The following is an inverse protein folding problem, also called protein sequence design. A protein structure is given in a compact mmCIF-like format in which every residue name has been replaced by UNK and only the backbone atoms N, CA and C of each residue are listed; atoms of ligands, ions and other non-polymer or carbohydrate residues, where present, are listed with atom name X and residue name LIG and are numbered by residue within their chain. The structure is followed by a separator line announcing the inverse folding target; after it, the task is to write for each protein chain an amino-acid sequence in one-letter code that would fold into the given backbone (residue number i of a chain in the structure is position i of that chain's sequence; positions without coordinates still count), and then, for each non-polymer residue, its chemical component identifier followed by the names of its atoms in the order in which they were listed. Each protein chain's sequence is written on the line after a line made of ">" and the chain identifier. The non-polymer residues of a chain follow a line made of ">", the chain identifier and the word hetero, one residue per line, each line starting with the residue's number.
data_IF_280226709228
#
_entry.id   IF_280226709228
#
_cell.length_a   1.000
_cell.length_b   1.000
_cell.length_c   1.000
_cell.angle_alpha   90.00
_cell.angle_beta   90.00
_cell.angle_gamma   90.00
#
_symmetry.space_group_name_H-M   'P 1'
#
loop_
_entity.id
_entity.type
_entity.pdbx_description
1 polymer ?
#
# COMPACT_ATOMS: atom_id res chain seq x y z
N UNK A 1 8.60 28.60 16.17
CA UNK A 1 8.25 27.41 15.33
C UNK A 1 7.17 26.59 17.07
N UNK A 2 6.11 26.20 16.37
CA UNK A 2 5.30 26.02 17.54
C UNK A 2 6.16 24.59 18.29
N UNK A 3 5.59 24.29 20.12
CA UNK A 3 6.45 23.35 20.52
C UNK A 3 6.22 21.98 19.76
N UNK A 4 7.34 21.21 19.73
CA UNK A 4 7.57 19.94 18.87
C UNK A 4 6.32 18.86 19.48
N UNK A 5 5.29 18.77 20.65
CA UNK A 5 4.58 18.13 20.83
C UNK A 5 3.22 18.53 20.00
N UNK A 6 2.81 19.87 19.94
CA UNK A 6 2.29 20.61 18.99
C UNK A 6 2.14 19.90 17.34
N UNK A 7 3.33 20.30 17.17
CA UNK A 7 3.42 19.83 15.66
C UNK A 7 2.73 18.23 15.64
N UNK A 8 3.76 17.38 16.59
CA UNK A 8 3.54 16.14 16.85
C UNK A 8 1.62 15.67 16.85
N UNK A 9 1.47 16.41 17.58
CA UNK A 9 -0.43 16.20 17.43
C UNK A 9 -1.00 16.63 16.22
N UNK A 10 -0.37 17.93 15.73
CA UNK A 10 -0.83 18.05 14.24
C UNK A 10 -1.12 17.83 13.22
N UNK A 11 0.48 17.08 13.36
CA UNK A 11 0.49 15.72 12.66
C UNK A 11 -0.34 14.19 12.49
N UNK A 12 -1.02 14.09 13.60
CA UNK A 12 -1.63 13.07 13.49
C UNK A 12 -2.68 13.51 12.84
N UNK A 13 -3.74 14.96 13.46
CA UNK A 13 -4.88 15.49 13.28
C UNK A 13 -5.29 15.57 11.40
N UNK A 14 -3.66 15.92 11.00
CA UNK A 14 -3.66 16.10 9.85
C UNK A 14 -3.75 14.44 8.92
N UNK A 15 -3.32 13.77 9.34
CA UNK A 15 -3.14 12.16 8.32
C UNK A 15 -4.75 11.67 8.47
N UNK A 16 -5.40 11.87 9.99
CA UNK A 16 -7.00 11.50 10.01
C UNK A 16 -7.93 12.69 9.13
N UNK A 17 -7.44 13.95 8.88
CA UNK A 17 -8.26 14.64 7.89
C UNK A 17 -8.02 14.24 6.50
N UNK A 18 -6.38 14.12 6.09
CA UNK A 18 -6.20 13.42 4.32
C UNK A 18 -6.73 12.14 4.38
N UNK A 19 -7.37 11.16 5.63
CA UNK A 19 -7.64 9.80 5.31
C UNK A 19 -9.65 10.22 5.41
N UNK A 20 -9.64 11.17 5.88
CA UNK A 20 -11.27 11.41 5.46
C UNK A 20 -11.37 11.69 3.99
N UNK A 21 -10.70 12.64 3.57
CA UNK A 21 -11.22 13.25 2.27
C UNK A 21 -10.81 12.43 1.59
N UNK A 22 -9.64 11.47 1.71
CA UNK A 22 -9.30 10.40 0.66
C UNK A 22 -11.11 9.18 0.55
N UNK A 23 -11.87 9.44 1.75
CA UNK A 23 -12.61 8.58 1.95
C UNK A 23 -13.52 9.17 1.26
N UNK A 24 -13.85 10.53 0.65
CA UNK A 24 -15.38 11.26 1.05
C UNK A 24 -15.85 10.86 -0.24
N UNK A 25 -15.26 10.58 -1.78
CA UNK A 25 -15.62 10.13 -2.36
C UNK A 25 -14.98 9.24 -3.23
N UNK A 26 -15.50 7.79 -3.66
CA UNK A 26 -15.04 6.88 -3.91
C UNK A 26 -14.26 6.82 -5.60
N UNK A 27 -15.19 7.75 -6.33
CA UNK A 27 -13.90 8.23 -7.94
C UNK A 27 -12.54 9.09 -7.16
N UNK A 28 -12.10 9.29 -6.23
CA UNK A 28 -11.16 10.17 -5.86
C UNK A 28 -10.53 9.24 -4.41
N UNK A 29 -10.67 8.11 -4.51
CA UNK A 29 -10.46 6.97 -3.50
C UNK A 29 -9.16 6.88 -3.70
N UNK A 30 -8.02 6.85 -3.20
CA UNK A 30 -6.52 6.67 -2.75
C UNK A 30 -6.32 5.40 -1.33
N UNK A 31 -6.19 4.35 -1.74
CA UNK A 31 -5.84 3.55 -1.22
C UNK A 31 -4.85 3.14 -0.29
N UNK A 32 -3.57 3.84 -1.48
CA UNK A 32 -2.30 4.07 -1.46
C UNK A 32 -1.95 5.16 0.05
N UNK A 33 -2.58 6.27 -0.61
CA UNK A 33 -2.67 7.36 0.64
C UNK A 33 -2.94 6.98 1.84
N UNK A 34 -4.34 6.83 1.91
CA UNK A 34 -5.08 5.91 3.40
C UNK A 34 -3.87 5.10 3.78
N UNK A 35 -3.53 4.09 3.28
CA UNK A 35 -2.19 2.87 3.44
C UNK A 35 -1.49 3.71 4.13
N UNK A 36 -0.70 4.61 3.88
CA UNK A 36 0.99 5.33 4.06
C UNK A 36 0.23 6.19 5.17
N UNK A 37 -0.85 6.92 5.06
CA UNK A 37 -1.00 8.36 6.18
C UNK A 37 -1.55 6.83 7.38
N UNK A 38 -2.33 6.20 7.65
CA UNK A 38 -2.31 4.98 8.86
C UNK A 38 -1.07 4.43 9.17
N UNK A 39 -0.81 3.10 8.19
CA UNK A 39 1.08 2.59 8.33
C UNK A 39 2.02 3.65 9.52
N UNK A 40 2.20 4.73 9.24
CA UNK A 40 2.85 5.82 9.63
C UNK A 40 2.60 6.02 11.43
N UNK A 41 1.45 5.86 11.91
CA UNK A 41 1.13 5.92 13.19
C UNK A 41 0.75 4.21 13.89
N UNK A 42 1.38 2.86 13.02
CA UNK A 42 1.15 2.03 13.84
C UNK A 42 2.44 2.54 14.69
N UNK A 43 4.01 3.10 14.52
CA UNK A 43 5.05 2.97 15.12
C UNK A 43 5.02 4.25 15.88
N UNK A 44 3.94 5.23 15.62
CA UNK A 44 4.35 6.57 16.16
C UNK A 44 3.24 7.02 17.18
N UNK A 45 1.63 6.28 17.20
CA UNK A 45 0.83 5.98 18.25
C UNK A 45 1.23 6.31 19.66
N UNK A 46 2.31 5.28 20.12
CA UNK A 46 2.84 5.19 21.75
C UNK A 46 3.83 6.04 22.00
N UNK A 47 4.72 6.41 20.87
CA UNK A 47 5.83 7.68 20.89
C UNK A 47 5.01 8.78 21.02
N UNK A 48 3.77 9.41 20.72
CA UNK A 48 3.01 10.14 20.51
C UNK A 48 2.89 10.63 22.18
N UNK A 49 1.76 9.17 22.71
CA UNK A 49 1.14 9.48 24.47
C UNK A 49 2.27 9.35 24.92
N UNK A 50 3.34 8.61 24.86
CA UNK A 50 4.82 9.33 25.91
C UNK A 50 4.95 10.26 25.79
N UNK A 51 5.56 10.89 24.84
CA UNK A 51 5.72 12.78 25.00
C UNK A 51 4.64 13.44 24.91
N UNK A 52 3.30 13.28 24.87
CA UNK A 52 2.55 13.90 25.88
C UNK A 52 2.49 13.89 26.96
N UNK A 53 2.73 12.89 28.00
CA UNK A 53 2.22 12.56 29.21
C UNK A 53 4.22 12.85 29.76
N UNK A 54 4.65 13.24 29.09
CA UNK A 54 6.11 13.66 29.89
C UNK A 54 5.87 14.51 31.10
N UNK A 55 6.58 14.66 31.92
CA UNK A 55 6.16 15.54 33.29
C UNK A 55 6.18 17.05 33.29
N UNK A 56 7.12 17.30 32.75
CA UNK A 56 7.88 18.95 32.15
C UNK A 56 7.58 18.81 30.14
N UNK A 57 7.50 20.19 30.38
CA UNK A 57 7.08 21.14 29.06
C UNK A 57 8.18 21.01 28.12
N UNK A 58 9.45 20.83 28.98
CA UNK A 58 10.70 20.25 28.14
C UNK A 58 11.44 18.89 27.89
N UNK A 59 10.54 18.01 28.96
CA UNK A 59 10.52 16.54 28.49
C UNK A 59 9.55 16.22 27.28
N UNK A 60 8.56 16.37 27.45
CA UNK A 60 7.48 16.53 25.95
C UNK A 60 8.36 17.38 25.13
N UNK A 61 8.72 18.43 24.89
CA UNK A 61 9.43 18.76 23.71
C UNK A 61 10.54 17.31 23.19
N UNK A 62 11.57 17.46 23.96
CA UNK A 62 12.63 16.03 23.64
C UNK A 62 12.36 15.12 23.64
N UNK A 63 11.25 14.25 24.03
CA UNK A 63 10.54 12.57 23.31
C UNK A 63 9.26 13.09 22.51
N UNK A 64 8.70 14.41 22.01
CA UNK A 64 8.23 14.67 20.84
C UNK A 64 9.35 14.49 19.24
N UNK A 65 10.35 15.30 19.75
CA UNK A 65 11.48 15.72 18.71
C UNK A 65 11.94 14.25 18.19
N UNK A 66 12.25 13.42 19.24
CA UNK A 66 12.53 11.71 18.99
C UNK A 66 11.62 11.21 18.16
N UNK A 67 9.95 10.98 18.59
CA UNK A 67 8.93 10.21 17.73
C UNK A 67 9.52 11.02 16.33
N UNK A 68 9.20 12.34 16.36
CA UNK A 68 9.39 12.99 14.94
C UNK A 68 10.62 12.70 13.90
N UNK A 69 11.69 12.39 14.95
CA UNK A 69 12.77 12.03 13.54
C UNK A 69 12.90 10.47 13.95
N UNK A 70 11.84 9.37 14.41
CA UNK A 70 11.81 8.07 13.82
C UNK A 70 10.63 8.23 12.90
N UNK A 71 9.83 8.76 12.90
CA UNK A 71 8.57 8.81 11.98
C UNK A 71 9.41 9.12 10.82
N UNK A 72 10.46 10.14 10.38
CA UNK A 72 11.00 10.70 8.97
C UNK A 72 12.04 9.28 9.00
N UNK A 73 12.19 8.93 9.67
CA UNK A 73 13.73 8.07 9.31
C UNK A 73 13.15 6.35 8.52
N UNK A 74 12.13 6.12 8.31
CA UNK A 74 11.44 5.08 7.66
C UNK A 74 11.19 5.23 6.19
N UNK A 75 11.76 5.47 5.68
CA UNK A 75 11.77 5.63 4.10
C UNK A 75 11.41 7.29 3.52
N UNK A 76 11.92 7.25 2.37
CA UNK A 76 11.64 8.79 1.75
C UNK A 76 10.88 9.16 1.39
N UNK A 77 9.36 7.90 1.34
CA UNK A 77 8.13 8.50 1.28
C UNK A 77 7.34 9.27 2.65
N UNK A 78 7.88 8.36 3.93
CA UNK A 78 7.64 8.90 4.95
C UNK A 78 8.10 10.16 5.29
N UNK A 79 9.78 10.83 5.23
CA UNK A 79 10.21 11.52 4.91
C UNK A 79 9.51 12.71 4.70
N UNK A 80 9.57 12.45 3.24
CA UNK A 80 8.75 13.70 2.33
C UNK A 80 7.53 14.35 2.58
N UNK A 81 6.40 13.52 3.06
CA UNK A 81 5.07 13.59 3.76
C UNK A 81 5.41 14.20 4.96
N UNK A 82 6.39 14.12 6.32
CA UNK A 82 6.47 15.08 6.81
C UNK A 82 6.55 16.08 6.84
N UNK A 83 7.75 16.17 6.07
CA UNK A 83 8.83 17.58 5.53
C UNK A 83 6.93 18.53 5.02
N UNK A 84 6.70 17.83 4.04
CA UNK A 84 5.59 18.75 3.14
C UNK A 84 4.19 18.94 4.50
N UNK A 85 3.87 17.66 5.46
CA UNK A 85 3.45 18.36 6.76
C UNK A 85 3.60 19.47 7.52
N UNK A 86 4.99 19.55 7.52
CA UNK A 86 5.78 20.44 8.76
C UNK A 86 7.41 21.06 8.42
N UNK A 87 7.43 21.86 7.70
CA UNK A 87 8.78 22.41 6.89
C UNK A 87 9.53 22.65 7.98
N UNK A 88 9.15 22.81 9.00
CA UNK A 88 9.76 23.79 10.04
C UNK A 88 10.55 22.20 10.55
N UNK A 89 10.44 20.69 9.99
CA UNK A 89 10.57 20.03 11.00
C UNK A 89 12.16 19.65 9.73
N UNK A 90 12.47 20.30 8.50
CA UNK A 90 13.35 19.59 7.69
C UNK A 90 14.95 19.46 8.23
N UNK A 91 15.43 20.87 9.24
CA UNK A 91 16.52 20.75 9.76
C UNK A 91 16.70 19.47 10.82
N UNK A 92 15.74 19.25 10.70
CA UNK A 92 15.69 17.70 12.43
C UNK A 92 15.81 16.80 12.02
N UNK A 93 15.24 16.28 10.65
CA UNK A 93 14.93 15.14 9.76
C UNK A 93 16.37 14.65 8.99
N UNK A 94 16.83 13.87 9.14
CA UNK A 94 17.80 13.15 7.98
C UNK A 94 16.98 12.81 7.05
N UNK A 95 17.50 12.77 5.73
CA UNK A 95 16.91 12.64 4.47
C UNK A 95 17.35 10.74 4.59
N UNK A 96 16.81 9.64 4.58
CA UNK A 96 16.74 8.33 4.96
C UNK A 96 17.66 7.92 3.32
N UNK A 97 18.38 7.14 3.43
CA UNK A 97 18.77 6.65 1.92
C UNK A 97 18.14 5.72 1.42
N UNK A 98 17.87 6.16 -0.34
CA UNK A 98 17.41 5.09 -0.85
C UNK A 98 18.50 3.34 -0.72
N UNK A 99 16.99 2.95 -0.09
CA UNK A 99 17.87 1.43 0.09
C UNK A 99 17.46 0.56 -0.97
N UNK A 100 18.52 0.31 -2.04
CA UNK A 100 18.67 -0.28 -3.37
C UNK A 100 18.91 -1.64 -3.20
N UNK A 101 19.71 -2.03 -1.96
CA UNK A 101 20.19 -3.43 -1.84
C UNK A 101 20.03 -3.11 -0.38
N UNK A 102 20.50 -4.64 0.21
CA UNK A 102 20.16 -4.90 1.46
C UNK A 102 20.64 -6.27 1.62
N UNK A 103 21.71 -6.43 3.07
CA UNK A 103 22.28 -8.03 3.32
C UNK A 103 21.17 -8.99 4.13
N UNK A 104 20.45 -10.18 3.89
CA UNK A 104 19.79 -10.52 4.93
C UNK A 104 21.32 -10.87 6.15
N UNK A 105 20.33 -11.81 7.05
CA UNK A 105 21.15 -12.21 8.18
C UNK A 105 21.96 -12.74 7.97
N UNK A 106 22.43 -13.84 7.11
CA UNK A 106 23.31 -14.46 6.16
C UNK A 106 24.44 -13.54 5.47
N UNK A 107 24.41 -12.32 5.36
CA UNK A 107 25.28 -11.78 4.50
C UNK A 107 25.10 -11.37 3.23
N UNK A 108 23.72 -12.11 2.55
CA UNK A 108 23.34 -12.17 1.00
C UNK A 108 22.78 -10.97 1.12
N UNK A 109 23.22 -10.63 -0.78
CA UNK A 109 22.42 -9.42 -1.09
C UNK A 109 21.55 -9.67 -1.38
N UNK A 110 20.43 -8.58 -1.82
CA UNK A 110 19.13 -8.65 -1.72
C UNK A 110 18.52 -7.37 -2.59
N UNK A 111 18.41 -7.40 -3.57
CA UNK A 111 17.42 -6.37 -4.60
C UNK A 111 16.20 -5.98 -4.36
N UNK A 112 16.06 -4.53 -3.79
CA UNK A 112 14.91 -4.09 -3.44
C UNK A 112 14.36 -3.53 -4.63
N UNK A 113 13.00 -2.43 -4.37
CA UNK A 113 12.78 -1.64 -5.97
C UNK A 113 14.14 -0.92 -6.53
N UNK A 114 14.47 -1.34 -8.12
CA UNK A 114 15.68 -0.50 -8.72
C UNK A 114 14.37 0.07 -9.51
N UNK A 115 15.10 1.60 -10.23
CA UNK A 115 14.62 2.19 -11.29
C UNK A 115 14.96 1.29 -12.37
N UNK A 116 13.61 1.27 -13.34
CA UNK A 116 13.86 0.32 -14.94
C UNK A 116 14.55 1.65 -15.80
N UNK A 117 15.58 1.06 -16.00
CA UNK A 117 16.48 1.73 -17.56
C UNK A 117 17.06 0.58 -18.67
N UNK A 118 17.69 1.55 -19.67
CA UNK A 118 18.09 0.71 -20.87
C UNK A 118 18.73 -0.88 -20.15
N UNK A 119 20.33 0.15 -19.29
CA UNK A 119 21.29 -1.14 -19.18
C UNK A 119 20.68 -1.67 -18.18
N UNK A 120 19.52 -1.51 -17.26
CA UNK A 120 18.75 -2.56 -16.33
C UNK A 120 18.04 -3.68 -16.80
N UNK A 121 17.75 -3.54 -17.95
CA UNK A 121 16.55 -4.42 -18.85
C UNK A 121 17.70 -5.03 -19.76
N UNK A 122 18.78 -4.82 -20.04
CA UNK A 122 19.47 -5.93 -20.54
C UNK A 122 20.39 -6.92 -19.70
N UNK A 123 20.38 -6.03 -18.33
CA UNK A 123 20.96 -7.10 -17.38
C UNK A 123 20.02 -8.14 -16.85
N UNK A 124 18.67 -7.70 -17.15
CA UNK A 124 17.58 -8.80 -16.81
C UNK A 124 17.73 -9.67 -17.80
N UNK A 125 17.55 -9.45 -18.88
CA UNK A 125 17.13 -10.69 -20.26
C UNK A 125 18.60 -11.58 -19.92
N UNK A 126 20.19 -11.09 -19.41
CA UNK A 126 20.82 -12.10 -18.64
C UNK A 126 20.35 -12.73 -17.80
N UNK A 127 20.00 -12.17 -16.97
CA UNK A 127 19.80 -13.13 -15.57
C UNK A 127 18.10 -13.97 -15.44
N UNK A 128 17.09 -13.67 -16.59
CA UNK A 128 16.43 -14.45 -16.46
C UNK A 128 15.52 -14.33 -17.96
N UNK A 129 14.60 -15.29 -18.36
CA UNK A 129 14.18 -15.57 -19.57
C UNK A 129 12.54 -14.89 -19.40
N UNK A 130 12.77 -13.60 -20.11
CA UNK A 130 11.65 -12.94 -20.07
C UNK A 130 10.67 -13.32 -21.35
N UNK A 131 11.08 -13.89 -22.09
CA UNK A 131 10.48 -14.10 -23.15
C UNK A 131 9.96 -15.50 -23.30
N UNK A 132 10.11 -16.62 -22.17
CA UNK A 132 9.59 -17.74 -21.96
C UNK A 132 8.89 -17.68 -20.35
N UNK A 133 8.99 -16.07 -19.97
CA UNK A 133 8.13 -15.95 -18.58
C UNK A 133 6.40 -15.64 -18.70
N UNK A 134 5.87 -15.93 -17.63
CA UNK A 134 4.25 -15.97 -17.68
C UNK A 134 4.09 -15.44 -16.79
N UNK A 135 2.90 -14.39 -17.02
CA UNK A 135 2.27 -13.47 -16.01
C UNK A 135 1.58 -14.03 -14.96
N UNK A 136 1.69 -14.14 -13.52
CA UNK A 136 1.03 -14.47 -12.03
C UNK A 136 0.31 -13.68 -12.11
N UNK A 137 0.64 -12.62 -12.10
CA UNK A 137 -0.36 -11.03 -11.96
C UNK A 137 -0.63 -10.08 -12.22
N UNK A 138 -1.35 -9.52 -12.09
CA UNK A 138 -1.77 -7.90 -13.08
C UNK A 138 -2.87 -6.44 -11.94
N UNK A 139 -2.03 -6.24 -11.20
CA UNK A 139 -2.60 -5.25 -9.69
C UNK A 139 -2.72 -3.38 -11.16
N UNK A 140 -3.76 -3.35 -11.77
CA UNK A 140 -3.89 -1.90 -11.81
C UNK A 140 -5.32 -1.47 -10.98
N UNK A 141 -4.78 -0.13 -10.76
CA UNK A 141 -4.93 1.01 -9.48
C UNK A 141 -4.98 2.25 -10.22
N UNK A 142 -6.50 2.75 -9.66
CA UNK A 142 -6.22 4.07 -10.06
C UNK A 142 -6.69 4.85 -8.72
N UNK A 143 -5.60 6.04 -8.63
CA UNK A 143 -5.50 7.05 -7.03
C UNK A 143 -5.92 8.32 -7.86
N UNK A 144 -7.47 9.10 -8.17
CA UNK A 144 -7.91 10.10 -8.76
C UNK A 144 -7.51 10.13 -10.26
N UNK A 145 -6.58 10.92 -10.62
CA UNK A 145 -6.61 10.62 -12.49
C UNK A 145 -5.15 10.21 -12.35
N UNK A 146 -4.19 9.92 -11.44
CA UNK A 146 -3.41 8.86 -11.70
C UNK A 146 -3.61 7.15 -11.74
N UNK A 147 -2.73 6.46 -12.54
CA UNK A 147 -3.06 5.37 -13.00
C UNK A 147 -1.53 4.02 -12.43
N UNK A 148 -1.83 3.64 -11.60
CA UNK A 148 -0.87 2.59 -11.41
C UNK A 148 -0.61 0.87 -11.41
N UNK A 149 0.55 0.47 -12.34
CA UNK A 149 0.11 -0.82 -12.59
C UNK A 149 1.20 -1.87 -12.14
N UNK A 150 0.94 -2.65 -11.53
CA UNK A 150 1.79 -3.46 -10.46
C UNK A 150 2.12 -5.13 -11.37
N UNK A 151 2.76 -5.48 -11.90
CA UNK A 151 2.48 -6.73 -12.72
C UNK A 151 3.48 -7.53 -11.98
N UNK A 152 3.18 -8.68 -11.72
CA UNK A 152 4.07 -9.84 -11.36
C UNK A 152 4.39 -10.98 -12.56
N UNK A 153 5.49 -11.36 -12.81
CA UNK A 153 6.07 -12.57 -13.95
C UNK A 153 6.69 -13.50 -13.12
N UNK A 154 6.60 -14.66 -13.74
CA UNK A 154 7.90 -15.70 -13.31
C UNK A 154 8.35 -16.67 -14.24
N UNK A 155 9.49 -16.17 -14.21
CA UNK A 155 10.79 -16.17 -15.11
C UNK A 155 11.55 -17.29 -14.86
N UNK A 156 12.38 -18.37 -15.94
CA UNK A 156 13.18 -18.87 -15.22
C UNK A 156 14.32 -18.27 -15.27
N UNK A 157 15.26 -18.89 -14.43
CA UNK A 157 16.83 -18.28 -14.02
C UNK A 157 17.44 -18.36 -15.46
N UNK A 158 18.70 -17.58 -15.96
CA UNK A 158 19.85 -18.12 -16.57
C UNK A 158 21.15 -18.31 -16.04
N UNK A 159 20.72 -18.51 -14.69
CA UNK A 159 22.61 -18.21 -14.09
C UNK A 159 22.21 -20.01 -12.67
N UNK A 160 22.77 -20.78 -12.59
CA UNK A 160 22.72 -21.63 -11.99
C UNK A 160 23.08 -21.57 -10.17
N UNK A 161 21.95 -21.83 -9.74
CA UNK A 161 21.68 -21.88 -7.96
C UNK A 161 22.09 -23.12 -7.66
N UNK A 162 22.18 -24.64 -7.98
CA UNK A 162 22.94 -25.41 -7.14
C UNK A 162 21.38 -26.44 -6.51
N UNK A 163 20.54 -25.68 -6.36
CA UNK A 163 19.26 -26.52 -6.20
C UNK A 163 18.21 -27.03 -7.23
N UNK A 164 17.95 -28.05 -6.97
CA UNK A 164 16.79 -28.67 -8.23
C UNK A 164 15.52 -27.75 -8.38
N UNK A 165 15.35 -27.62 -7.13
CA UNK A 165 13.51 -26.58 -7.23
C UNK A 165 13.37 -25.42 -6.91
N UNK A 166 14.53 -24.58 -7.95
CA UNK A 166 14.64 -23.24 -7.51
C UNK A 166 15.13 -22.94 -9.03
N UNK A 167 14.48 -23.39 -10.16
CA UNK A 167 14.25 -23.09 -11.48
C UNK A 167 13.95 -21.51 -11.69
N UNK A 168 13.00 -21.12 -10.83
CA UNK A 168 11.78 -19.76 -11.17
C UNK A 168 12.13 -19.06 -9.67
N UNK A 169 11.71 -17.80 -10.84
CA UNK A 169 12.17 -16.63 -9.67
C UNK A 169 10.80 -15.56 -10.06
N UNK A 170 10.20 -15.01 -9.20
CA UNK A 170 9.35 -13.98 -9.19
C UNK A 170 9.81 -12.64 -9.72
N UNK A 171 9.37 -12.07 -10.54
CA UNK A 171 9.71 -10.80 -11.12
C UNK A 171 8.58 -9.61 -10.96
N UNK A 172 8.57 -8.64 -10.00
CA UNK A 172 7.70 -7.47 -9.75
C UNK A 172 8.08 -6.35 -10.03
N UNK A 173 7.09 -5.62 -11.11
CA UNK A 173 7.35 -4.68 -11.91
C UNK A 173 6.39 -3.74 -11.14
N UNK A 174 6.58 -2.29 -11.07
CA UNK A 174 5.70 -1.74 -10.59
C UNK A 174 5.71 -0.30 -11.75
N UNK A 175 4.62 0.28 -12.49
CA UNK A 175 4.29 1.17 -13.22
C UNK A 175 3.83 2.31 -13.26
N UNK A 176 4.64 3.41 -13.07
CA UNK A 176 3.77 4.77 -12.40
C UNK A 176 3.47 5.81 -13.67
N UNK A 177 2.20 6.38 -13.33
CA UNK A 177 1.55 7.23 -14.49
C UNK A 177 1.39 6.57 -15.41
N UNK A 178 0.66 5.25 -15.30
CA UNK A 178 -0.13 4.40 -16.69
C UNK A 178 -0.89 5.27 -17.43
N UNK A 179 -0.60 4.94 -18.67
CA UNK A 179 -0.82 5.83 -19.80
C UNK A 179 -2.02 4.59 -20.79
N UNK A 180 -1.80 3.29 -20.65
CA UNK A 180 -2.33 2.27 -21.50
C UNK A 180 -2.11 0.94 -20.50
N UNK A 181 -2.90 -0.07 -20.31
CA UNK A 181 -3.50 -1.22 -19.88
C UNK A 181 -4.16 -2.07 -21.35
N UNK A 182 -3.42 -3.02 -21.82
CA UNK A 182 -3.82 -4.23 -22.35
C UNK A 182 -3.52 -5.23 -22.05
N UNK A 183 -4.91 -6.35 -21.45
CA UNK A 183 -4.41 -7.54 -21.08
C UNK A 183 -5.17 -9.00 -21.13
N UNK A 184 -4.66 -9.93 -21.75
CA UNK A 184 -5.67 -11.30 -21.47
C UNK A 184 -5.16 -12.14 -21.01
N UNK A 185 -6.20 -13.05 -19.99
CA UNK A 185 -5.68 -13.91 -18.88
C UNK A 185 -5.21 -15.21 -19.79
N UNK A 186 -5.81 -15.05 -21.34
CA UNK A 186 -5.54 -16.47 -22.19
C UNK A 186 -3.87 -16.16 -23.13
N UNK A 187 -3.79 -14.99 -23.11
CA UNK A 187 -2.38 -14.47 -23.72
C UNK A 187 -1.48 -14.06 -22.42
N UNK A 188 -1.00 -15.08 -21.89
CA UNK A 188 -0.07 -14.76 -20.55
C UNK A 188 1.12 -15.00 -20.74
N UNK A 189 1.30 -16.19 -22.04
CA UNK A 189 2.83 -16.42 -21.82
C UNK A 189 3.82 -15.92 -22.88
N UNK A 190 4.90 -15.37 -22.47
CA UNK A 190 5.96 -14.41 -22.52
C UNK A 190 6.01 -12.94 -22.20
N UNK A 191 7.17 -12.52 -22.54
CA UNK A 191 6.83 -10.90 -21.32
C UNK A 191 8.17 -10.24 -21.91
N UNK A 192 8.19 -8.99 -22.29
CA UNK A 192 9.24 -8.39 -22.65
C UNK A 192 9.04 -6.74 -22.04
N UNK A 193 10.61 -6.00 -21.89
CA UNK A 193 10.55 -4.74 -21.06
C UNK A 193 11.44 -3.65 -21.80
N UNK A 194 10.90 -2.72 -22.32
CA UNK A 194 11.26 -1.44 -23.38
C UNK A 194 11.14 -0.12 -22.54
N UNK A 195 12.58 0.15 -21.81
CA UNK A 195 12.57 1.51 -21.94
C UNK A 195 12.91 2.55 -23.23
N UNK A 196 12.10 3.66 -23.05
CA UNK A 196 12.24 4.76 -23.96
C UNK A 196 12.36 6.03 -23.74
N UNK A 197 12.96 7.06 -24.71
CA UNK A 197 12.31 8.34 -24.24
C UNK A 197 10.83 8.90 -23.68
N UNK A 198 9.98 7.79 -23.99
CA UNK A 198 8.58 8.19 -23.79
C UNK A 198 7.91 7.44 -21.83
N UNK A 199 9.04 6.65 -21.80
CA UNK A 199 8.76 5.75 -20.57
C UNK A 199 8.82 4.76 -20.93
N UNK A 200 8.42 3.85 -19.83
CA UNK A 200 8.37 2.16 -20.04
C UNK A 200 7.28 1.28 -19.69
N UNK A 201 7.63 0.17 -21.11
CA UNK A 201 6.18 -0.56 -21.66
C UNK A 201 6.79 -1.57 -21.36
N UNK A 202 5.94 -2.28 -20.38
CA UNK A 202 5.98 -4.20 -20.25
C UNK A 202 4.79 -4.52 -21.61
N UNK A 203 5.42 -6.08 -22.24
CA UNK A 203 4.75 -6.82 -22.80
C UNK A 203 4.58 -7.77 -22.24
N UNK A 204 3.22 -8.00 -22.17
CA UNK A 204 2.27 -9.65 -21.95
C UNK A 204 1.54 -10.44 -22.35
N UNK A 205 2.52 -11.33 -22.75
CA UNK A 205 2.17 -12.02 -24.29
C UNK A 205 2.48 -11.67 -25.61
N UNK A 206 1.49 -11.86 -26.49
CA UNK A 206 1.55 -11.47 -27.71
C UNK A 206 1.03 -10.28 -27.70
N UNK A 207 0.25 -9.87 -27.40
CA UNK A 207 -1.28 -8.79 -27.85
C UNK A 207 -0.94 -7.68 -26.51
N UNK A 208 -0.93 -8.09 -25.22
CA UNK A 208 -0.92 -7.26 -23.77
C UNK A 208 0.23 -6.28 -23.53
N UNK A 209 -0.05 -5.33 -23.40
CA UNK A 209 0.96 -4.30 -22.88
C UNK A 209 0.20 -3.43 -21.81
N UNK A 210 1.89 -3.06 -20.82
CA UNK A 210 0.83 -1.96 -19.57
C UNK A 210 2.07 -0.91 -20.28
N UNK A 211 1.99 0.60 -20.22
CA UNK A 211 2.83 1.87 -20.29
C UNK A 211 2.49 2.64 -19.87
N UNK A 212 3.96 3.06 -19.19
CA UNK A 212 4.06 4.27 -17.96
C UNK A 212 4.82 5.00 -18.31
N UNK A 213 5.13 6.07 -17.20
CA UNK A 213 6.31 7.41 -17.53
C UNK A 213 7.13 6.74 -16.65
N UNK A 214 7.19 5.94 -15.68
CA UNK A 214 8.26 5.30 -15.14
C UNK A 214 7.81 3.87 -14.77
N UNK A 215 9.21 3.28 -14.84
CA UNK A 215 9.33 1.51 -13.78
C UNK A 215 9.96 1.48 -12.82
N UNK A 216 9.87 0.68 -12.01
CA UNK A 216 10.56 0.00 -11.15
C UNK A 216 10.89 -1.70 -11.02
N UNK A 217 11.39 -2.09 -10.36
CA UNK A 217 11.53 -3.76 -10.81
C UNK A 217 12.09 -4.27 -9.44
N UNK A 218 11.99 -5.52 -8.70
CA UNK A 218 11.70 -5.89 -7.70
C UNK A 218 11.96 -7.52 -8.04
N UNK A 219 13.23 -8.49 -8.22
CA UNK A 219 13.24 -9.26 -8.14
C UNK A 219 13.21 -9.95 -6.81
N UNK A 220 11.87 -10.70 -6.33
CA UNK A 220 11.62 -11.57 -5.78
C UNK A 220 12.50 -12.99 -5.64
N UNK A 221 13.71 -13.01 -5.61
CA UNK A 221 14.41 -14.31 -5.90
C UNK A 221 16.01 -14.23 -4.71
N UNK A 222 15.53 -15.32 -3.96
CA UNK A 222 16.16 -15.46 -2.87
C UNK A 222 17.66 -16.13 -3.54
N UNK A 223 17.95 -16.40 -4.64
CA UNK A 223 19.15 -16.80 -5.25
C UNK A 223 19.54 -15.64 -5.92
N UNK A 224 19.14 -14.24 -6.29
CA UNK A 224 19.64 -13.19 -6.82
C UNK A 224 20.81 -12.93 -6.30
N UNK A 225 21.69 -12.68 -5.50
CA UNK A 225 23.12 -12.76 -5.58
C UNK A 225 23.95 -13.69 -5.64
N UNK A 226 23.15 -14.57 -6.91
CA UNK A 226 24.39 -15.48 -7.62
C UNK A 226 24.15 -14.72 -8.91
N UNK A 227 22.91 -13.91 -9.49
CA UNK A 227 22.65 -13.33 -10.66
C UNK A 227 24.12 -12.48 -11.19
N UNK A 228 24.32 -12.22 -12.26
CA UNK A 228 24.97 -11.00 -12.73
C UNK A 228 24.97 -9.91 -12.04
N UNK A 229 23.95 -9.27 -12.58
CA UNK A 229 23.29 -8.12 -11.44
C UNK A 229 23.69 -8.39 -9.96
N UNK A 230 23.13 -9.71 -9.45
CA UNK A 230 23.95 -9.21 -7.49
C UNK A 230 25.13 -9.58 -7.83
N UNK A 231 26.23 -10.08 -8.17
CA UNK A 231 27.51 -10.13 -7.86
C UNK A 231 28.35 -8.88 -8.71
N UNK A 232 27.12 -8.08 -9.72
CA UNK A 232 27.98 -6.83 -9.74
C UNK A 232 27.13 -5.64 -8.59
N UNK A 233 26.25 -6.05 -7.82
CA UNK A 233 25.92 -4.75 -6.90
C UNK A 233 26.89 -5.30 -5.53
N UNK A 234 27.41 -6.67 -5.56
CA UNK A 234 27.54 -7.20 -4.33
C UNK A 234 29.57 -6.17 -4.23
N UNK A 235 30.15 -6.16 -5.56
CA UNK A 235 31.08 -5.58 -5.32
C UNK A 235 31.46 -4.38 -4.98
N UNK A 236 30.05 -3.17 -4.97
CA UNK A 236 30.09 -2.02 -4.94
C UNK A 236 29.38 -1.73 -3.64
N UNK A 237 28.88 -2.60 -3.09
CA UNK A 237 27.88 -2.43 -1.71
C UNK A 237 28.45 -2.78 -0.23
N UNK A 238 29.20 -2.12 0.20
CA UNK A 238 29.78 -2.31 1.17
C UNK A 238 28.89 -3.19 2.30
N UNK A 239 29.45 -3.53 3.19
CA UNK A 239 29.37 -4.44 4.39
C UNK A 239 28.24 -3.88 5.26
N UNK A 240 27.08 -3.80 5.34
CA UNK A 240 25.76 -3.18 6.30
C UNK A 240 26.89 -3.36 7.95
N UNK A 241 26.94 -2.29 8.35
CA UNK A 241 27.59 -2.45 9.63
C UNK A 241 26.49 -2.45 10.23
N UNK A 242 26.05 -3.12 11.36
CA UNK A 242 24.91 -3.36 12.48
C UNK A 242 24.31 -2.10 12.69
N UNK A 243 23.01 -1.90 12.34
CA UNK A 243 22.08 -0.93 12.63
C UNK A 243 22.10 -1.11 13.89
N UNK A 244 22.48 -0.13 14.80
CA UNK A 244 22.29 0.46 16.08
C UNK A 244 21.13 0.45 16.14
N UNK A 245 20.41 -0.48 16.78
CA UNK A 245 18.68 -0.17 17.15
C UNK A 245 18.18 0.74 18.19
N UNK A 246 17.78 1.95 17.39
CA UNK A 246 17.51 3.06 17.73
C UNK A 246 15.68 3.14 18.01
N UNK A 247 15.39 2.03 18.32
CA UNK A 247 13.85 2.15 19.03
C UNK A 247 13.55 3.32 19.28
N UNK A 248 12.40 3.93 19.41
CA UNK A 248 12.36 4.86 20.51
C UNK A 248 11.43 3.67 21.63
N UNK A 249 12.69 3.48 22.57
CA UNK A 249 12.15 3.19 23.69
C UNK A 249 10.85 3.66 24.63
N UNK A 250 9.83 3.24 24.57
CA UNK A 250 8.64 3.41 24.92
C UNK A 250 8.61 2.95 26.49
N UNK A 251 9.10 3.57 27.39
CA UNK A 251 9.61 3.38 28.82
C UNK A 251 8.16 3.60 29.81
N UNK A 252 7.32 1.99 30.04
CA UNK A 252 6.59 2.19 30.59
C UNK A 252 5.23 3.91 30.76
N UNK A 253 4.16 3.69 29.80
CA UNK A 253 3.27 4.16 29.99
C UNK A 253 2.06 3.78 31.06
N UNK A 254 1.50 5.21 32.11
CA UNK A 254 1.00 4.82 32.92
C UNK A 254 -0.64 4.25 32.48
N UNK A 255 -1.52 3.79 32.84
CA UNK A 255 -2.64 3.02 32.49
C UNK A 255 -3.61 3.24 31.31
N UNK A 256 -3.56 4.99 31.88
CA UNK A 256 -4.91 5.39 31.24
C UNK A 256 -4.51 6.51 29.95
N UNK A 257 -3.43 6.88 29.72
CA UNK A 257 -2.93 6.81 28.65
C UNK A 257 -2.39 5.67 27.66
N UNK A 258 -2.28 4.66 28.57
CA UNK A 258 -1.87 3.26 27.65
C UNK A 258 -3.31 2.56 26.66
N UNK A 259 -4.17 3.04 27.55
CA UNK A 259 -5.18 2.16 27.18
C UNK A 259 -6.01 3.54 25.53
N UNK A 260 -6.06 4.56 26.10
CA UNK A 260 -5.80 6.09 24.92
C UNK A 260 -4.92 5.15 23.81
N UNK A 261 -4.09 5.25 23.71
CA UNK A 261 -2.40 4.77 22.92
C UNK A 261 -3.57 3.64 22.37
N UNK A 262 -3.83 2.28 22.83
CA UNK A 262 -4.31 1.01 22.43
C UNK A 262 -5.44 1.28 21.18
N UNK A 263 -6.62 1.88 21.88
CA UNK A 263 -7.68 2.36 21.40
C UNK A 263 -7.27 2.99 20.11
N UNK A 264 -6.60 4.08 20.11
CA UNK A 264 -6.22 4.73 18.66
C UNK A 264 -5.11 3.63 17.72
N UNK A 265 -4.37 3.36 18.49
CA UNK A 265 -3.83 2.59 17.32
C UNK A 265 -4.30 1.43 16.69
N UNK A 266 -5.43 0.55 17.67
CA UNK A 266 -6.19 -0.10 17.02
C UNK A 266 -7.05 0.01 15.98
N UNK A 267 -7.54 1.32 16.02
CA UNK A 267 -8.34 2.16 15.08
C UNK A 267 -7.41 1.98 13.66
N UNK A 268 -6.04 3.30 14.22
CA UNK A 268 -4.99 3.27 12.66
C UNK A 268 -4.77 1.67 12.09
N UNK A 269 -4.41 0.52 12.75
CA UNK A 269 -4.19 -0.91 12.03
C UNK A 269 -5.47 -1.16 11.30
N UNK A 270 -6.41 -0.86 11.84
CA UNK A 270 -8.49 -1.33 11.22
C UNK A 270 -8.05 -0.10 9.85
N UNK A 271 -7.79 1.28 9.63
CA UNK A 271 -7.64 1.32 8.80
C UNK A 271 -6.34 1.28 7.65
N UNK A 272 -5.34 0.73 8.17
CA UNK A 272 -4.29 0.29 7.63
C UNK A 272 -4.79 -1.22 7.00
N UNK A 273 -4.95 -2.04 7.39
CA UNK A 273 -5.63 -2.87 6.55
C UNK A 273 -6.81 -2.62 5.38
N UNK A 274 -6.41 -1.54 4.37
CA UNK A 274 -7.14 -0.88 3.18
C UNK A 274 -5.49 -1.72 2.53
N UNK A 275 -4.43 -1.86 2.85
CA UNK A 275 -2.88 -2.22 2.56
C UNK A 275 -3.90 -3.51 1.55
N UNK A 276 -4.75 -4.14 2.27
CA UNK A 276 -5.60 -5.63 1.58
C UNK A 276 -6.14 -5.47 0.61
N UNK A 277 -6.17 -5.01 -0.70
CA UNK A 277 -6.84 -5.04 -1.54
C UNK A 277 -8.36 -5.60 -1.33
N UNK A 278 -8.88 -6.50 -1.29
CA UNK A 278 -9.88 -7.04 -0.57
C UNK A 278 -11.03 -6.72 0.25
N UNK A 279 -9.53 -6.09 1.40
CA UNK A 279 -10.81 -5.54 2.47
C UNK A 279 -11.12 -3.92 2.31
N UNK A 280 -10.26 -3.09 1.15
CA UNK A 280 -11.13 -1.42 1.35
C UNK A 280 -11.93 -1.08 0.83
N UNK A 281 -12.90 -1.87 0.17
CA UNK A 281 -14.24 -1.77 0.13
C UNK A 281 -14.67 -1.78 1.33
N UNK A 282 -14.64 -2.78 3.22
CA UNK A 282 -14.84 -3.37 3.77
C UNK A 282 -14.86 -2.46 4.99
N UNK A 283 -13.90 -1.65 4.66
CA UNK A 283 -13.18 -1.10 5.91
C UNK A 283 -13.55 0.56 5.68
N UNK A 284 -14.45 0.65 7.46
CA UNK A 284 -15.33 2.25 7.48
C UNK A 284 -14.23 3.07 7.83
N UNK A 285 -13.32 3.62 6.90
CA UNK A 285 -12.48 4.02 7.18
C UNK A 285 -12.74 5.48 7.36
N UNK A 286 -13.64 6.21 6.46
CA UNK A 286 -14.12 7.39 6.56
C UNK A 286 -15.08 8.09 8.07
N UNK A 287 -15.84 6.59 8.46
CA UNK A 287 -16.45 6.66 9.33
C UNK A 287 -15.01 6.21 10.93
N UNK A 288 -14.02 5.67 10.99
CA UNK A 288 -13.29 6.01 11.64
C UNK A 288 -12.54 7.24 11.77
N UNK A 289 -11.98 7.89 10.41
CA UNK A 289 -11.49 8.96 10.65
C UNK A 289 -12.50 10.12 11.45
N UNK A 290 -13.42 10.30 10.71
CA UNK A 290 -14.38 10.71 11.87
C UNK A 290 -15.01 11.04 13.30
N UNK A 291 -14.54 9.47 13.71
CA UNK A 291 -14.65 9.18 15.00
C UNK A 291 -13.11 9.98 15.72
N UNK A 292 -12.21 10.11 15.17
CA UNK A 292 -10.54 10.07 15.55
C UNK A 292 -10.49 11.90 15.04
N UNK A 293 -11.52 12.21 14.64
CA UNK A 293 -11.34 13.83 14.20
C UNK A 293 -10.59 15.06 15.52
N UNK A 294 -9.53 15.38 15.25
CA UNK A 294 -8.76 16.06 16.53
C UNK A 294 -8.22 14.96 17.78
N UNK A 295 -8.11 14.06 17.38
CA UNK A 295 -7.18 12.90 18.31
C UNK A 295 -5.88 14.13 18.76
N UNK A 296 -5.00 14.36 18.18
CA UNK A 296 -3.60 14.45 18.07
C UNK A 296 -3.94 15.98 18.90
N UNK A 297 -4.50 16.74 18.70
CA UNK A 297 -4.65 17.73 19.34
C UNK A 297 -5.93 17.67 20.77
N UNK A 298 -6.54 16.79 20.83
CA UNK A 298 -6.82 15.72 22.18
C UNK A 298 -6.04 15.31 23.26
N UNK A 299 -5.25 14.55 22.23
CA UNK A 299 -4.14 13.75 23.24
C UNK A 299 -2.98 15.10 23.86
N UNK A 300 -2.36 15.89 23.19
CA UNK A 300 -1.54 17.27 23.61
C UNK A 300 -2.37 17.98 24.53
N UNK A 301 -3.52 18.53 24.65
CA UNK A 301 -4.30 18.80 25.09
C UNK A 301 -4.86 17.84 26.87
N UNK A 302 -4.46 16.99 26.75
CA UNK A 302 -4.30 15.70 28.27
C UNK A 302 -3.66 15.49 28.58
N UNK A 303 -2.42 15.62 27.83
CA UNK A 303 -0.94 15.41 28.51
C UNK A 303 -0.75 16.81 29.11
N UNK A 304 -1.65 18.12 28.71
CA UNK A 304 -1.26 19.14 29.77
C UNK A 304 -1.72 19.53 31.01
N UNK A 305 -2.54 18.65 31.14
CA UNK A 305 -3.09 18.78 32.39
C UNK A 305 -1.88 18.13 33.77
N UNK A 306 -3.01 18.23 34.83
CA UNK A 306 -2.12 18.09 36.20
C UNK A 306 -2.07 16.34 36.07
N UNK A 307 -1.47 15.72 36.80
CA UNK A 307 -0.84 14.04 36.54
C UNK A 307 -2.81 13.53 36.67
N UNK A 308 -3.24 13.43 37.86
CA UNK A 308 -4.92 13.16 38.19
C UNK A 308 -5.93 13.47 37.28
N UNK A 309 -5.89 14.77 37.05
CA UNK A 309 -6.95 14.92 35.82
C UNK A 309 -6.21 14.83 34.68
N UNK A 310 -5.30 14.67 34.17
CA UNK A 310 -4.81 13.96 33.18
C UNK A 310 -4.97 12.63 32.99
N UNK A 311 -4.89 11.54 33.30
CA UNK A 311 -5.42 10.20 33.94
C UNK A 311 -6.83 10.14 33.52
N UNK A 312 -7.55 11.11 34.28
CA UNK A 312 -9.11 11.13 33.76
C UNK A 312 -9.31 11.21 32.70
N UNK A 313 -8.84 12.25 31.84
CA UNK A 313 -8.76 13.06 30.67
C UNK A 313 -8.57 12.03 29.47
N UNK A 314 -7.70 10.86 29.35
CA UNK A 314 -7.54 9.69 28.97
C UNK A 314 -8.47 8.66 29.09
N UNK A 315 -8.67 8.56 29.78
CA UNK A 315 -9.80 7.17 30.51
C UNK A 315 -11.01 7.91 29.53
N UNK A 316 -11.67 9.22 29.68
CA UNK A 316 -12.97 9.93 28.75
C UNK A 316 -12.66 9.68 27.31
N UNK A 317 -11.30 10.00 27.06
CA UNK A 317 -10.70 9.86 25.57
C UNK A 317 -10.80 8.59 25.24
N UNK A 318 -10.39 7.50 25.45
CA UNK A 318 -10.86 6.12 25.48
C UNK A 318 -11.57 5.30 25.30
N UNK A 319 -12.59 5.97 26.39
CA UNK A 319 -14.02 5.36 26.04
C UNK A 319 -15.10 6.17 25.01
N UNK A 320 -14.62 7.12 25.17
CA UNK A 320 -15.23 8.09 24.20
C UNK A 320 -15.05 7.69 22.38
N UNK A 321 -14.01 6.80 22.61
CA UNK A 321 -12.83 6.81 21.22
C UNK A 321 -13.78 5.12 21.02
N UNK A 322 -13.54 4.08 21.99
CA UNK A 322 -13.87 2.68 22.15
C UNK A 322 -15.37 2.82 21.95
N UNK A 323 -16.55 3.31 22.73
CA UNK A 323 -17.72 3.28 22.24
C UNK A 323 -18.13 3.48 20.82
N UNK A 324 -17.59 4.16 20.04
CA UNK A 324 -18.06 4.82 18.91
C UNK A 324 -17.39 3.78 17.74
N UNK A 325 -15.96 3.42 17.95
CA UNK A 325 -15.55 2.71 16.83
C UNK A 325 -15.75 1.22 17.10
N UNK A 326 -16.47 0.83 18.03
CA UNK A 326 -16.50 -0.89 18.67
C UNK A 326 -18.04 -1.27 17.73
N UNK A 327 -18.86 -0.12 16.67
CA UNK A 327 -19.83 -1.17 15.87
C UNK A 327 -19.24 -0.84 14.46
N UNK A 328 -18.18 -0.18 14.12
CA UNK A 328 -17.12 -0.09 13.10
C UNK A 328 -16.53 -1.56 12.81
N UNK A 329 -16.82 -2.57 12.09
CA UNK A 329 -16.30 -3.71 12.30
C UNK A 329 -16.03 -3.60 10.24
N UNK A 330 -15.05 -4.81 10.27
CA UNK A 330 -14.63 -4.74 8.36
C UNK A 330 -16.32 -5.48 7.87
N UNK A 331 -16.84 -4.07 7.18
CA UNK A 331 -18.44 -4.24 6.63
C UNK A 331 -18.17 -5.86 5.97
N UNK A 332 -19.18 -6.59 5.35
CA UNK A 332 -19.81 -7.42 4.18
C UNK A 332 -19.62 -6.98 3.18
N UNK A 333 -18.84 -7.54 2.21
CA UNK A 333 -19.08 -7.03 0.84
C UNK A 333 -20.56 -6.88 0.72
N UNK A 334 -20.21 -5.46 -0.37
CA UNK A 334 -21.73 -5.01 -0.80
C UNK A 334 -21.97 -5.33 -2.41
N UNK A 335 -22.80 -6.27 -2.94
CA UNK A 335 -23.00 -6.38 -4.07
C UNK A 335 -22.85 -5.27 -5.28
N UNK A 336 -22.04 -5.54 -6.10
CA UNK A 336 -22.44 -4.54 -7.37
C UNK A 336 -23.35 -3.65 -7.74
N UNK A 337 -23.93 -2.99 -7.82
CA UNK A 337 -25.34 -2.14 -8.59
C UNK A 337 -24.72 -1.99 -9.71
N UNK A 338 -25.85 -2.49 -10.57
CA UNK A 338 -25.78 -2.38 -11.89
C UNK A 338 -25.60 -1.04 -12.34
N UNK A 339 -25.58 -0.49 -13.35
CA UNK A 339 -25.51 0.93 -14.39
C UNK A 339 -24.04 1.62 -14.22
N UNK A 340 -24.08 2.92 -13.91
CA UNK A 340 -22.92 3.57 -14.10
C UNK A 340 -21.59 3.37 -13.07
N UNK A 341 -20.27 2.81 -13.19
CA UNK A 341 -19.09 2.78 -12.63
C UNK A 341 -18.02 3.24 -13.17
N UNK A 342 -17.06 3.82 -11.62
CA UNK A 342 -15.77 4.10 -12.62
C UNK A 342 -14.95 2.47 -11.79
N UNK A 343 -13.97 2.25 -12.57
CA UNK A 343 -12.52 1.21 -12.42
C UNK A 343 -11.94 2.01 -11.70
N UNK A 344 -11.99 1.70 -9.83
CA UNK A 344 -11.09 1.68 -9.15
C UNK A 344 -9.27 0.99 -8.83
N UNK A 345 -9.91 -0.27 -8.77
CA UNK A 345 -8.90 -1.17 -8.86
C UNK A 345 -9.30 -2.17 -9.31
N UNK A 346 -8.27 -3.13 -10.58
CA UNK A 346 -8.74 -4.37 -10.69
C UNK A 346 -7.15 -5.04 -10.44
N UNK A 347 -7.48 -6.71 -10.11
CA UNK A 347 -6.46 -7.38 -9.51
C UNK A 347 -6.55 -8.77 -10.83
N UNK A 348 -5.79 -9.22 -11.09
CA UNK A 348 -6.34 -10.50 -11.77
C UNK A 348 -4.85 -11.33 -11.06
N UNK A 349 -5.30 -12.85 -10.70
CA UNK A 349 -4.25 -13.24 -10.42
C UNK A 349 -4.66 -14.99 -10.80
N UNK A 350 -3.13 -15.37 -11.76
CA UNK A 350 -3.58 -16.96 -12.17
C UNK A 350 -2.92 -17.69 -11.33
N UNK A 351 -3.67 -18.98 -11.22
CA UNK A 351 -3.17 -20.08 -10.25
C UNK A 351 -1.64 -20.40 -10.28
N UNK A 352 -1.20 -20.31 -8.96
CA UNK A 352 0.00 -20.73 -9.11
C UNK A 352 0.28 -21.06 -7.29
N UNK A 353 1.23 -21.77 -7.62
CA UNK A 353 2.32 -22.36 -6.27
C UNK A 353 2.57 -21.19 -5.51
N UNK A 354 2.04 -21.11 -4.09
CA UNK A 354 2.55 -20.03 -2.78
C UNK A 354 3.15 -20.93 -1.80
N UNK A 355 4.08 -20.85 -1.12
CA UNK A 355 4.38 -22.32 -0.46
C UNK A 355 3.56 -23.34 -0.35
N UNK A 356 3.95 -24.27 -1.17
CA UNK A 356 3.78 -25.37 -1.45
C UNK A 356 2.39 -25.39 -1.53
N UNK A 357 1.48 -24.77 -1.27
CA UNK A 357 -0.15 -24.45 -1.24
C UNK A 357 -0.54 -23.95 -2.68
N UNK A 358 -1.24 -24.79 -3.32
CA UNK A 358 -2.14 -24.17 -4.76
C UNK A 358 -2.92 -23.05 -4.45
N UNK A 359 -2.87 -21.62 -5.23
CA UNK A 359 -3.77 -21.08 -4.73
C UNK A 359 -4.65 -20.56 -6.06
N UNK A 360 -5.82 -20.85 -6.51
CA UNK A 360 -6.77 -20.50 -7.25
C UNK A 360 -6.64 -19.44 -7.68
N UNK A 361 -6.69 -19.55 -9.51
CA UNK A 361 -7.15 -18.24 -9.68
C UNK A 361 -7.85 -16.98 -9.89
N UNK A 362 -7.89 -16.09 -9.36
CA UNK A 362 -8.69 -14.90 -9.09
C UNK A 362 -8.87 -13.53 -9.47
N UNK A 363 -9.79 -13.34 -9.93
CA UNK A 363 -9.97 -11.73 -9.67
C UNK A 363 -10.49 -10.78 -8.91
N UNK A 364 -10.20 -9.57 -8.46
CA UNK A 364 -10.54 -8.59 -7.53
C UNK A 364 -11.20 -7.44 -8.41
N UNK A 365 -12.21 -6.91 -8.10
CA UNK A 365 -12.55 -5.68 -9.17
C UNK A 365 -13.39 -4.72 -7.62
N UNK A 366 -12.79 -3.42 -7.66
CA UNK A 366 -13.20 -2.21 -7.37
C UNK A 366 -13.23 -1.46 -8.03
N UNK A 367 -14.76 -0.86 -7.63
CA UNK A 367 -15.71 -0.08 -8.19
C UNK A 367 -15.68 1.53 -7.40
N UNK A 368 -16.07 1.93 -8.06
CA UNK A 368 -16.90 3.53 -7.93
C UNK A 368 -18.25 3.47 -7.94
N UNK A 369 -19.34 3.55 -7.54
CA UNK A 369 -20.39 3.41 -7.53
C UNK A 369 -21.05 4.45 -7.14
N UNK A 370 -22.23 5.25 -7.89
CA UNK A 370 -23.35 6.02 -7.07
C UNK A 370 -23.78 5.61 -5.85
N UNK A 371 -24.22 6.47 -5.15
CA UNK A 371 -24.89 6.54 -3.81
C UNK A 371 -26.09 5.94 -3.50
N UNK A 372 -26.84 5.67 -2.54
CA UNK A 372 -28.23 5.20 -2.66
C UNK A 372 -29.13 6.52 -2.95
N UNK A 373 -28.74 7.60 -2.90
CA UNK A 373 -29.00 8.86 -3.38
C UNK A 373 -28.35 9.65 -4.43
N UNK A 374 -29.03 10.23 -5.45
CA UNK A 374 -28.36 11.02 -6.62
C UNK A 374 -27.52 12.34 -6.14
N UNK A 375 -28.30 12.65 -5.15
CA UNK A 375 -26.79 13.33 -4.36
C UNK A 375 -26.05 12.79 -3.51
N UNK A 376 -26.01 11.64 -3.30
CA UNK A 376 -24.91 11.28 -2.27
C UNK A 376 -23.53 10.73 -3.08
N UNK A 377 -22.67 10.61 -1.79
CA UNK A 377 -21.28 11.27 -2.74
C UNK A 377 -21.07 9.38 -3.40
N UNK A 378 -20.53 9.23 -4.25
CA UNK A 378 -20.09 8.11 -5.02
C UNK A 378 -19.36 6.85 -3.99
N UNK A 379 -20.08 5.60 -3.51
CA UNK A 379 -19.58 4.80 -2.48
C UNK A 379 -18.27 3.89 -3.34
N UNK A 380 -17.63 2.98 -2.79
CA UNK A 380 -16.48 2.17 -3.00
C UNK A 380 -17.20 0.99 -2.70
N UNK A 381 -17.24 -0.04 -3.58
CA UNK A 381 -17.53 -1.58 -4.07
C UNK A 381 -16.73 -2.78 -4.66
N UNK A 382 -16.87 -3.38 -4.29
CA UNK A 382 -16.02 -4.56 -5.07
C UNK A 382 -16.13 -6.12 -4.58
N UNK A 383 -16.13 -6.60 -5.78
CA UNK A 383 -16.57 -8.07 -5.81
C UNK A 383 -14.71 -9.54 -5.70
N UNK A 384 -14.76 -10.34 -5.39
CA UNK A 384 -13.38 -11.33 -6.08
C UNK A 384 -14.56 -12.24 -6.30
N UNK A 385 -13.91 -12.81 -7.73
CA UNK A 385 -14.52 -13.46 -8.45
C UNK A 385 -13.16 -14.98 -8.46
N UNK A 386 -13.52 -15.98 -8.09
CA UNK A 386 -12.60 -17.21 -8.14
C UNK A 386 -12.68 -18.24 -9.37
N UNK A 387 -11.58 -18.27 -10.16
CA UNK A 387 -11.60 -19.87 -10.93
C UNK A 387 -12.03 -18.67 -12.13
N UNK A 388 -11.84 -17.87 -13.05
CA UNK A 388 -12.61 -16.71 -13.89
C UNK A 388 -11.90 -17.99 -15.10
N UNK A 389 -13.27 -17.99 -15.76
CA UNK A 389 -12.55 -18.97 -17.23
C UNK A 389 -12.36 -17.60 -17.97
N UNK A 390 -12.17 -16.91 -18.08
CA UNK A 390 -11.91 -15.55 -18.86
C UNK A 390 -12.00 -14.40 -17.95
N UNK A 391 -10.42 -13.39 -18.76
CA UNK A 391 -10.33 -11.98 -17.75
C UNK A 391 -9.59 -11.25 -19.04
N UNK A 392 -10.13 -10.34 -19.37
CA UNK A 392 -9.81 -9.25 -20.53
C UNK A 392 -9.84 -7.76 -19.66
N UNK A 393 -9.00 -7.23 -20.15
CA UNK A 393 -8.86 -5.86 -19.43
C UNK A 393 -8.17 -4.62 -20.43
N UNK A 394 -8.91 -3.65 -20.77
CA UNK A 394 -8.41 -2.78 -22.00
C UNK A 394 -8.74 -1.30 -20.96
N UNK A 395 -8.33 -1.14 -20.69
CA UNK A 395 -8.20 0.54 -19.69
C UNK A 395 -7.70 2.14 -20.94
N UNK A 396 -8.59 2.62 -20.56
CA UNK A 396 -9.01 4.16 -21.58
C UNK A 396 -7.68 4.83 -21.05
N UNK A 397 -7.15 5.80 -21.70
CA UNK A 397 -6.55 7.06 -20.60
C UNK A 397 -7.52 7.65 -20.15
N UNK A 398 -9.02 7.74 -20.49
CA UNK A 398 -10.08 8.67 -19.33
C UNK A 398 -10.71 7.62 -18.68
N UNK A 399 -11.24 8.68 -17.48
CA UNK A 399 -11.78 8.25 -16.51
C UNK A 399 -13.26 8.61 -16.48
N UNK A 400 -13.94 7.83 -17.39
CA UNK A 400 -15.25 7.96 -17.95
C UNK A 400 -15.87 6.96 -17.39
N UNK A 401 -17.12 7.14 -16.44
CA UNK A 401 -17.92 5.96 -16.00
C UNK A 401 -18.52 5.49 -17.26
N UNK A 402 -18.17 4.03 -17.00
CA UNK A 402 -18.55 2.63 -18.38
C UNK A 402 -20.05 2.24 -17.59
N UNK A 403 -20.88 1.56 -18.32
CA UNK A 403 -21.87 0.97 -18.04
C UNK A 403 -21.69 -0.82 -17.45
N UNK A 404 -21.68 -0.62 -16.18
CA UNK A 404 -21.73 -2.28 -15.02
C UNK A 404 -22.70 -2.78 -15.71
N UNK A 405 -22.78 -4.57 -16.15
CA UNK A 405 -23.29 -5.41 -16.16
C UNK A 405 -22.81 -6.61 -15.15
N UNK A 406 -23.94 -7.27 -15.00
CA UNK A 406 -23.43 -8.64 -13.26
C UNK A 406 -24.35 -9.65 -13.89
N UNK A 407 -24.27 -10.52 -14.75
CA UNK A 407 -25.06 -11.56 -15.09
C UNK A 407 -24.48 -12.64 -14.30
N UNK A 408 -24.84 -13.99 -13.66
CA UNK A 408 -24.27 -14.96 -12.41
C UNK A 408 -22.81 -15.29 -13.35
N UNK A 409 -22.69 -15.49 -14.59
CA UNK A 409 -21.49 -15.56 -14.75
C UNK A 409 -20.27 -14.86 -15.39
N UNK A 410 -20.93 -13.49 -15.36
CA UNK A 410 -19.96 -12.59 -16.18
C UNK A 410 -20.21 -10.86 -15.82
N UNK A 411 -19.29 -10.31 -15.21
CA UNK A 411 -18.91 -9.23 -15.13
C UNK A 411 -18.47 -8.72 -16.28
N UNK A 412 -19.31 -7.24 -16.59
CA UNK A 412 -18.62 -6.47 -18.02
C UNK A 412 -18.24 -4.85 -17.49
N UNK A 413 -17.33 -4.29 -17.65
CA UNK A 413 -17.64 -2.66 -17.91
C UNK A 413 -17.19 -2.16 -18.58
N UNK A 414 -17.98 -1.81 -19.31
CA UNK A 414 -18.19 -1.32 -20.59
C UNK A 414 -17.60 -2.17 -22.03
N UNK A 415 -16.25 -1.52 -22.83
CA UNK A 415 -15.56 -1.87 -23.41
C UNK A 415 -13.92 -2.41 -22.30
N UNK A 416 -14.05 -2.11 -21.16
CA UNK A 416 -12.86 -1.54 -20.26
C UNK A 416 -12.68 -3.01 -19.76
N UNK A 417 -13.38 -3.49 -19.54
CA UNK A 417 -13.84 -5.00 -18.59
C UNK A 417 -14.71 -6.00 -19.00
N UNK A 418 -13.99 -7.66 -19.28
CA UNK A 418 -14.91 -8.61 -19.25
C UNK A 418 -14.38 -9.50 -18.48
N UNK A 419 -14.95 -10.29 -17.66
CA UNK A 419 -14.84 -11.40 -16.47
C UNK A 419 -15.75 -12.22 -16.76
N UNK A 420 -15.44 -13.62 -17.38
CA UNK A 420 -16.44 -15.18 -17.11
C UNK A 420 -16.02 -15.65 -16.09
N UNK A 421 -16.67 -15.92 -15.46
CA UNK A 421 -16.41 -16.96 -14.07
C UNK A 421 -17.39 -18.16 -14.28
N UNK A 422 -17.04 -19.12 -13.35
CA UNK A 422 -17.68 -20.33 -13.14
C UNK A 422 -18.88 -19.96 -12.35
N UNK A 423 -20.23 -19.88 -12.68
CA UNK A 423 -21.26 -19.80 -11.47
C UNK A 423 -20.90 -20.55 -10.50
N UNK A 424 -21.19 -19.85 -8.96
CA UNK A 424 -20.87 -20.19 -7.74
C UNK A 424 -21.81 -21.39 -7.57
N UNK A 425 -21.55 -22.74 -7.29
CA UNK A 425 -22.91 -23.71 -7.09
C UNK A 425 -23.98 -23.56 -5.82
N UNK A 426 -22.96 -22.97 -5.24
CA UNK A 426 -23.35 -22.45 -3.75
C UNK A 426 -24.45 -20.89 -3.82
N UNK A 427 -24.39 -20.54 -4.72
CA UNK A 427 -25.52 -19.36 -4.69
C UNK A 427 -27.04 -19.45 -5.25
N UNK A 428 -27.61 -20.56 -5.16
CA UNK A 428 -28.90 -20.92 -5.16
C UNK A 428 -29.78 -20.75 -3.65
#
# INVERSE_FOLDING_TARGET
>A
MPPAIDTFGSLLDRSVDDIARHCADARAFDRQAIYRLSDIWDNNTFPLLYAATAPTAWGRSRLARRGLRWMGEFGTSRYDWVVEAAPSLVDMLSRPAELRYSRDHMGRLYCWSVPLTEAGVVSLDVDYDLAGATVRSLDVERAGSVLTARCSIEANRRYATGAADSERAVLHFVLNDVDRVHFDAADRSGSSVTVTAKGVALGLGRHGMVRGARGEIRPDDMYWHLSQAGQAADKVVAPERPARDRGVTVRWLRAAPTQAARVLHEAMLHVRAVRHGHLAPRIPAAEIAEVLAGAGSAVVAAGRSRSRASDDTFRQLARRWQERLRPLDIRPPAPLPEGAAHLRRVVFTAEHLQWSTTRPASVSVHLAVPGSQDTAPWRLAGEQLTEPTRFQLNLPTTDEPADLRRNPETLTLGTTLTIHATPDPDAG
#
